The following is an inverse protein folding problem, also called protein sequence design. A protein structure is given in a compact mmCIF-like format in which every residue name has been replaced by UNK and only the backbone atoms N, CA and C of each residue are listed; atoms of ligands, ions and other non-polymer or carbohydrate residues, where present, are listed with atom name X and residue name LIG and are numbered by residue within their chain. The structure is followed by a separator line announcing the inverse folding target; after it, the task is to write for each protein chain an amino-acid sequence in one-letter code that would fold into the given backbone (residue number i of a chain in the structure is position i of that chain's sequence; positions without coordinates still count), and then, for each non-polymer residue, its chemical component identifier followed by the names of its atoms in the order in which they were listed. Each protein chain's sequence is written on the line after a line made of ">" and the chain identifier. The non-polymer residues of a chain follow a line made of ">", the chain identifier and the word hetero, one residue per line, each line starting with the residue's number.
data_IF_973305603148
#
_entry.id   IF_973305603148
#
_cell.length_a   1.000
_cell.length_b   1.000
_cell.length_c   1.000
_cell.angle_alpha   90.00
_cell.angle_beta   90.00
_cell.angle_gamma   90.00
#
_symmetry.space_group_name_H-M   'P 1'
#
loop_
_entity.id
_entity.type
_entity.pdbx_description
1 polymer ?
#
# COMPACT_ATOMS: atom_id res chain seq x y z
N UNK A 1 19.66 -72.98 -4.08
CA UNK A 1 21.17 -73.01 -4.45
C UNK A 1 21.97 -71.99 -4.06
N UNK A 2 22.66 -71.98 -3.25
CA UNK A 2 23.91 -71.56 -2.72
C UNK A 2 25.65 -71.33 -3.50
N UNK A 3 26.69 -70.91 -3.07
CA UNK A 3 26.41 -69.56 -2.59
C UNK A 3 28.03 -68.72 -3.00
N UNK A 4 28.83 -68.24 -2.62
CA UNK A 4 28.83 -66.37 -3.15
C UNK A 4 30.66 -66.31 -3.38
N UNK A 5 31.29 -64.87 -3.54
CA UNK A 5 32.35 -64.51 -3.35
C UNK A 5 32.52 -62.96 -2.91
N UNK A 6 33.08 -62.03 -2.13
CA UNK A 6 33.35 -60.93 -1.71
C UNK A 6 35.00 -61.24 -2.54
N UNK A 7 35.02 -59.78 -2.63
CA UNK A 7 36.74 -59.14 -2.47
C UNK A 7 36.60 -57.35 -2.62
N UNK A 8 37.59 -57.02 -1.47
CA UNK A 8 38.10 -55.75 -1.51
C UNK A 8 38.75 -55.34 -2.14
N UNK A 9 38.85 -53.83 -2.56
CA UNK A 9 39.61 -52.82 -3.00
C UNK A 9 40.91 -52.92 -2.48
N UNK A 10 41.94 -52.18 -3.73
CA UNK A 10 42.37 -51.08 -3.21
C UNK A 10 42.48 -49.71 -4.23
N UNK A 11 42.39 -48.79 -4.00
CA UNK A 11 43.62 -47.32 -3.63
C UNK A 11 43.80 -46.65 -4.64
N UNK A 12 44.46 -45.81 -4.98
CA UNK A 12 43.82 -44.19 -4.41
C UNK A 12 45.01 -43.31 -5.93
N UNK A 13 44.06 -42.01 -5.74
CA UNK A 13 45.41 -41.03 -6.02
C UNK A 13 45.93 -40.43 -7.78
N UNK A 14 45.06 -39.71 -8.08
CA UNK A 14 45.54 -38.42 -9.34
C UNK A 14 44.93 -36.95 -8.46
N UNK A 15 46.05 -36.30 -8.67
CA UNK A 15 46.29 -35.22 -7.69
C UNK A 15 45.37 -33.61 -8.96
N UNK A 16 44.09 -33.05 -8.04
CA UNK A 16 43.62 -31.92 -8.44
C UNK A 16 44.56 -30.82 -8.47
N UNK A 17 44.97 -30.41 -9.85
CA UNK A 17 45.58 -29.47 -10.15
C UNK A 17 44.73 -28.17 -10.43
N UNK A 18 44.71 -27.00 -9.86
CA UNK A 18 43.76 -25.72 -9.23
C UNK A 18 44.10 -25.26 -11.07
N UNK A 19 42.67 -24.49 -11.14
CA UNK A 19 42.67 -24.27 -12.75
C UNK A 19 43.22 -22.49 -11.93
N UNK A 20 44.03 -21.60 -13.45
CA UNK A 20 44.50 -20.25 -13.09
C UNK A 20 43.35 -19.40 -13.41
N UNK A 21 43.05 -18.55 -12.32
CA UNK A 21 42.42 -18.00 -11.94
C UNK A 21 43.03 -16.95 -12.84
N UNK A 22 42.41 -15.95 -13.81
CA UNK A 22 42.94 -14.84 -14.31
C UNK A 22 42.73 -13.53 -13.63
N UNK A 23 44.06 -13.22 -13.55
CA UNK A 23 43.97 -12.09 -12.70
C UNK A 23 44.71 -10.74 -13.55
N UNK A 24 43.44 -10.36 -14.11
CA UNK A 24 43.32 -8.73 -14.81
C UNK A 24 43.45 -7.49 -13.32
N UNK A 25 44.79 -7.74 -12.96
CA UNK A 25 44.68 -6.61 -11.64
C UNK A 25 45.25 -5.49 -12.45
N UNK A 26 44.35 -4.23 -12.33
CA UNK A 26 44.96 -2.66 -12.95
C UNK A 26 45.89 -2.57 -11.97
N UNK A 27 47.42 -2.82 -12.62
CA UNK A 27 48.16 -2.33 -11.35
C UNK A 27 48.44 -0.84 -11.31
N UNK A 28 47.59 0.33 -11.35
CA UNK A 28 47.14 1.71 -11.18
C UNK A 28 47.91 2.25 -9.85
N UNK A 29 48.84 2.53 -9.64
CA UNK A 29 49.09 3.04 -7.77
C UNK A 29 47.83 3.48 -6.86
N UNK A 30 47.39 3.79 -6.14
CA UNK A 30 46.21 4.20 -5.48
C UNK A 30 46.21 5.82 -5.88
N UNK A 31 48.03 6.50 -5.38
CA UNK A 31 47.79 7.95 -5.81
C UNK A 31 47.85 8.61 -7.42
N UNK A 32 47.62 7.46 -8.23
CA UNK A 32 47.21 7.99 -9.48
C UNK A 32 45.55 7.57 -10.20
N UNK A 33 45.09 7.36 -9.03
CA UNK A 33 43.46 7.06 -9.48
C UNK A 33 43.07 8.15 -10.22
N UNK A 34 42.41 8.91 -10.97
CA UNK A 34 41.84 9.92 -11.11
C UNK A 34 40.25 10.35 -10.34
N UNK A 35 40.92 11.48 -9.28
CA UNK A 35 39.82 11.66 -8.43
C UNK A 35 38.45 11.64 -9.00
N UNK A 36 37.17 10.84 -8.47
CA UNK A 36 36.10 10.70 -9.31
C UNK A 36 35.22 12.25 -9.33
N UNK A 37 34.82 12.27 -10.41
CA UNK A 37 34.21 13.80 -10.90
C UNK A 37 32.84 13.33 -9.75
N UNK A 38 32.18 14.14 -9.30
CA UNK A 38 30.74 14.08 -8.81
C UNK A 38 29.70 13.85 -9.87
N UNK A 39 29.15 13.20 -9.88
CA UNK A 39 27.74 13.61 -10.71
C UNK A 39 26.71 14.08 -10.16
N UNK A 40 26.17 15.13 -10.76
CA UNK A 40 24.85 16.32 -10.04
C UNK A 40 23.71 15.55 -10.73
N UNK A 41 22.42 15.44 -10.10
CA UNK A 41 21.35 15.30 -11.81
C UNK A 41 21.22 16.68 -12.05
N UNK A 42 20.64 17.08 -13.45
CA UNK A 42 21.02 18.03 -14.19
C UNK A 42 19.11 18.60 -13.90
N UNK A 43 18.72 18.96 -12.56
CA UNK A 43 17.48 19.39 -11.99
C UNK A 43 17.23 20.44 -12.50
N UNK A 44 16.05 21.20 -13.05
CA UNK A 44 15.83 22.48 -13.38
C UNK A 44 16.07 23.52 -12.43
N UNK A 45 16.17 24.48 -12.58
CA UNK A 45 17.27 25.68 -11.59
C UNK A 45 18.39 25.45 -11.21
N UNK A 46 18.56 24.25 -11.60
CA UNK A 46 20.48 23.76 -11.13
C UNK A 46 21.24 24.82 -11.93
N UNK A 47 21.98 25.93 -11.30
CA UNK A 47 23.34 26.35 -12.44
C UNK A 47 24.43 25.80 -12.47
N UNK A 48 24.88 26.21 -13.31
CA UNK A 48 26.06 25.27 -14.41
C UNK A 48 26.95 25.81 -15.10
N UNK A 49 27.89 26.09 -15.56
CA UNK A 49 28.51 26.96 -16.68
C UNK A 49 29.16 25.75 -17.01
N UNK A 50 29.43 25.64 -18.63
CA UNK A 50 30.36 25.08 -19.09
C UNK A 50 31.56 25.31 -19.61
N UNK A 51 32.64 24.85 -19.34
CA UNK A 51 34.05 25.46 -19.53
C UNK A 51 34.62 25.82 -20.77
N UNK A 52 34.47 25.41 -21.61
CA UNK A 52 34.99 25.19 -23.19
C UNK A 52 33.95 26.61 -23.84
N UNK A 53 32.78 27.26 -23.05
CA UNK A 53 32.28 28.27 -23.85
C UNK A 53 31.98 29.48 -22.73
N UNK A 54 32.41 29.43 -21.47
CA UNK A 54 32.26 29.90 -20.60
C UNK A 54 30.65 30.56 -20.32
N UNK A 55 29.69 29.50 -20.54
CA UNK A 55 28.58 29.48 -20.63
C UNK A 55 27.71 29.43 -19.52
N UNK A 56 27.31 30.29 -18.49
CA UNK A 56 26.87 29.98 -16.87
C UNK A 56 25.06 30.20 -17.01
N UNK A 57 24.45 28.98 -16.91
CA UNK A 57 22.92 29.41 -17.25
C UNK A 57 22.42 27.98 -16.12
N UNK A 58 21.11 28.29 -15.77
CA UNK A 58 20.43 27.48 -14.97
C UNK A 58 20.12 26.26 -15.90
N UNK A 59 20.03 25.08 -15.51
CA UNK A 59 19.17 23.99 -16.29
C UNK A 59 17.68 24.89 -16.49
N UNK A 60 16.99 24.43 -17.85
CA UNK A 60 15.51 24.40 -18.36
C UNK A 60 15.34 23.63 -18.65
N UNK A 61 15.91 22.63 -18.93
CA UNK A 61 15.58 20.69 -19.65
C UNK A 61 16.62 19.75 -19.89
N UNK A 62 16.28 18.56 -19.90
CA UNK A 62 17.21 17.72 -19.65
C UNK A 62 16.49 16.50 -20.34
N UNK A 63 17.28 16.22 -22.09
CA UNK A 63 17.11 14.65 -22.82
C UNK A 63 17.76 14.24 -22.84
N UNK A 64 18.01 12.77 -23.91
CA UNK A 64 18.86 11.91 -23.43
C UNK A 64 19.71 12.16 -23.73
N UNK A 65 21.34 12.78 -23.75
CA UNK A 65 22.64 12.84 -23.28
C UNK A 65 22.43 14.48 -23.49
N UNK A 66 21.60 14.66 -23.31
CA UNK A 66 21.56 16.89 -23.55
C UNK A 66 21.13 17.20 -22.33
N UNK A 67 21.88 18.84 -22.17
CA UNK A 67 20.68 19.88 -21.14
C UNK A 67 20.86 20.86 -21.58
N UNK A 68 19.99 21.82 -21.84
CA UNK A 68 19.61 23.27 -21.68
C UNK A 68 19.25 24.37 -20.98
N UNK A 69 20.32 25.43 -21.05
CA UNK A 69 21.29 26.14 -20.00
C UNK A 69 20.16 27.47 -20.49
N UNK A 70 19.45 28.10 -19.44
CA UNK A 70 19.29 29.71 -19.66
C UNK A 70 20.41 30.73 -18.85
N UNK A 71 20.61 31.55 -19.62
CA UNK A 71 21.25 32.33 -19.09
C UNK A 71 20.25 33.49 -18.57
N UNK A 72 21.29 34.64 -17.45
CA UNK A 72 20.39 35.65 -16.42
C UNK A 72 19.39 36.14 -18.20
N UNK A 73 20.07 36.83 -19.43
CA UNK A 73 19.20 37.33 -20.12
C UNK A 73 18.27 36.63 -21.15
N UNK A 74 18.15 35.40 -20.69
CA UNK A 74 17.03 34.39 -20.99
C UNK A 74 17.60 33.86 -22.47
N UNK A 75 18.88 33.85 -22.82
CA UNK A 75 19.64 33.17 -23.98
C UNK A 75 19.65 31.59 -23.39
N UNK A 76 19.08 30.70 -24.48
CA UNK A 76 19.20 29.47 -24.37
C UNK A 76 20.65 28.84 -25.56
N UNK A 77 20.98 27.78 -24.48
CA UNK A 77 21.78 26.68 -25.39
C UNK A 77 21.95 25.47 -24.78
N UNK A 78 22.02 24.41 -25.94
CA UNK A 78 22.03 22.58 -25.48
C UNK A 78 23.69 22.74 -25.14
N UNK A 79 23.62 21.88 -24.59
CA UNK A 79 25.51 20.88 -24.31
C UNK A 79 25.32 19.62 -23.74
N UNK A 80 26.06 18.83 -24.51
CA UNK A 80 26.22 17.50 -23.85
C UNK A 80 26.19 16.88 -22.75
N UNK A 81 25.36 15.81 -22.12
CA UNK A 81 25.91 15.43 -21.05
C UNK A 81 27.39 14.78 -20.89
N UNK A 82 28.29 15.58 -21.06
CA UNK A 82 29.99 14.62 -21.11
C UNK A 82 30.06 14.31 -19.41
N UNK A 83 31.07 13.38 -19.45
CA UNK A 83 31.27 13.73 -17.96
C UNK A 83 33.06 14.52 -18.00
N UNK A 84 32.68 15.00 -16.34
CA UNK A 84 33.03 16.27 -16.26
C UNK A 84 32.78 17.73 -17.20
N UNK A 85 31.88 17.62 -17.59
CA UNK A 85 31.54 18.35 -18.64
C UNK A 85 31.11 19.86 -18.56
N UNK A 86 30.91 19.94 -16.93
CA UNK A 86 30.56 21.21 -16.52
C UNK A 86 31.24 21.38 -15.06
N UNK A 87 31.20 22.76 -14.76
CA UNK A 87 31.10 23.84 -13.42
C UNK A 87 30.08 23.98 -12.58
N UNK A 88 29.91 23.30 -11.45
CA UNK A 88 28.78 23.75 -10.24
C UNK A 88 29.98 24.56 -9.24
N UNK A 89 29.55 25.39 -8.79
CA UNK A 89 30.26 26.25 -8.05
C UNK A 89 32.22 26.85 -8.48
N UNK A 90 31.89 26.27 -9.67
CA UNK A 90 33.28 26.51 -10.45
C UNK A 90 34.54 25.22 -9.90
N UNK A 91 33.35 24.11 -9.27
CA UNK A 91 34.09 22.83 -9.48
C UNK A 91 33.70 21.97 -10.52
N UNK A 92 34.54 21.23 -10.95
CA UNK A 92 34.32 20.16 -11.83
C UNK A 92 32.52 18.64 -11.35
N UNK A 93 32.04 18.97 -13.01
CA UNK A 93 31.27 18.07 -12.16
C UNK A 93 30.63 17.20 -13.24
N UNK A 94 30.12 15.96 -13.44
CA UNK A 94 28.97 14.79 -14.26
C UNK A 94 27.64 15.71 -14.85
N UNK A 95 27.22 16.32 -15.19
CA UNK A 95 25.50 16.11 -15.49
C UNK A 95 24.96 15.04 -15.90
N UNK A 96 23.99 14.41 -14.65
CA UNK A 96 23.44 13.11 -15.36
C UNK A 96 21.65 13.34 -15.61
N UNK A 97 21.02 12.62 -16.08
CA UNK A 97 19.91 12.89 -16.35
C UNK A 97 18.80 12.49 -14.82
N UNK A 98 18.21 13.94 -14.49
CA UNK A 98 17.28 13.20 -13.19
C UNK A 98 16.62 12.27 -12.93
N UNK A 99 16.41 11.25 -12.29
CA UNK A 99 15.91 10.16 -11.73
C UNK A 99 14.64 10.67 -11.92
N UNK A 100 13.48 9.94 -12.78
CA UNK A 100 12.11 10.32 -12.81
C UNK A 100 11.81 9.86 -11.18
N UNK A 101 11.13 10.97 -10.63
CA UNK A 101 10.87 10.45 -8.74
C UNK A 101 10.03 10.04 -8.83
N UNK A 102 9.23 8.80 -7.63
CA UNK A 102 8.24 8.26 -7.76
C UNK A 102 6.26 8.83 -8.30
N UNK A 103 6.38 8.31 -9.12
CA UNK A 103 5.25 8.56 -9.88
C UNK A 103 3.85 8.26 -8.19
N UNK A 104 3.12 9.81 -8.35
CA UNK A 104 2.29 9.59 -7.15
C UNK A 104 0.91 8.86 -7.73
N UNK A 105 0.53 7.94 -6.62
CA UNK A 105 -0.83 7.33 -7.24
C UNK A 105 -1.73 8.11 -7.93
N UNK A 106 -2.21 8.08 -8.79
CA UNK A 106 -3.55 8.64 -9.14
C UNK A 106 -4.71 8.35 -8.58
N UNK A 107 -4.81 7.28 -7.99
CA UNK A 107 -5.99 6.77 -7.32
C UNK A 107 -5.24 6.21 -5.89
N UNK A 108 -6.53 5.97 -5.02
CA UNK A 108 -6.40 5.72 -3.29
C UNK A 108 -6.82 4.52 -4.08
N UNK A 109 -6.63 3.39 -2.36
CA UNK A 109 -6.70 1.80 -2.56
C UNK A 109 -8.19 1.80 -3.34
N UNK A 110 -9.46 1.99 -3.20
CA UNK A 110 -10.71 2.18 -2.79
C UNK A 110 -10.77 2.43 -4.23
N UNK A 111 -9.86 3.21 -5.13
CA UNK A 111 -10.22 3.72 -6.49
C UNK A 111 -10.38 4.97 -7.27
N UNK A 112 -10.66 5.85 -6.02
CA UNK A 112 -10.76 7.08 -6.22
C UNK A 112 -9.79 7.73 -6.52
N UNK A 113 -10.04 8.94 -7.41
CA UNK A 113 -8.61 9.86 -7.46
C UNK A 113 -8.07 10.54 -6.43
N UNK A 114 -6.73 10.27 -6.56
CA UNK A 114 -5.92 10.42 -5.43
C UNK A 114 -6.36 12.30 -5.55
N UNK A 115 -5.75 13.14 -4.06
CA UNK A 115 -6.12 14.35 -3.98
C UNK A 115 -4.64 14.58 -3.48
N UNK A 116 -3.49 14.63 -4.02
CA UNK A 116 -2.26 15.17 -3.34
C UNK A 116 -2.30 16.48 -2.45
N UNK A 117 -1.62 16.00 -1.34
CA UNK A 117 -1.49 17.09 -0.32
C UNK A 117 -2.45 18.24 0.09
N UNK A 118 -4.19 16.78 0.00
CA UNK A 118 -5.32 17.16 0.21
C UNK A 118 -5.16 17.20 2.23
N UNK A 119 -4.54 18.57 3.00
CA UNK A 119 -5.05 18.31 4.12
C UNK A 119 -6.49 17.60 4.56
N UNK A 120 -6.52 16.66 5.83
CA UNK A 120 -7.38 15.78 6.26
C UNK A 120 -7.58 16.86 6.89
N UNK A 121 -9.43 16.94 6.43
CA UNK A 121 -10.48 17.96 7.07
C UNK A 121 -10.78 17.27 8.68
N UNK A 122 -10.90 18.66 9.46
CA UNK A 122 -10.95 18.28 11.14
C UNK A 122 -12.47 17.18 11.26
N UNK A 123 -11.93 16.02 11.63
CA UNK A 123 -13.31 15.42 11.55
C UNK A 123 -14.39 16.13 11.33
N UNK A 124 -15.33 15.76 10.48
CA UNK A 124 -16.63 15.74 10.30
C UNK A 124 -17.19 15.04 11.45
N UNK A 125 -18.29 14.70 12.34
CA UNK A 125 -19.08 15.19 12.85
C UNK A 125 -19.36 13.03 12.51
N UNK A 126 -19.24 12.87 11.40
CA UNK A 126 -19.72 11.38 11.21
C UNK A 126 -18.99 10.55 11.59
N UNK A 127 -19.30 9.35 11.99
CA UNK A 127 -18.52 8.12 12.13
C UNK A 127 -18.71 6.98 11.63
N UNK A 128 -18.29 5.91 11.47
CA UNK A 128 -18.45 4.43 11.19
C UNK A 128 -17.79 3.40 12.13
N UNK A 129 -18.80 2.30 12.84
CA UNK A 129 -18.59 1.58 13.63
C UNK A 129 -18.09 0.09 12.59
N UNK A 130 -17.25 -0.42 13.02
CA UNK A 130 -17.03 -1.68 12.80
C UNK A 130 -16.75 -3.13 14.03
N UNK A 131 -17.58 -3.75 13.37
CA UNK A 131 -18.12 -5.14 14.64
C UNK A 131 -16.37 -5.27 15.41
N UNK A 132 -15.27 -5.14 14.58
CA UNK A 132 -14.13 -6.14 14.86
C UNK A 132 -13.07 -5.54 14.69
N UNK A 133 -11.73 -5.49 15.09
CA UNK A 133 -10.46 -4.88 15.10
C UNK A 133 -9.97 -5.02 13.17
N UNK A 134 -9.84 -6.60 13.00
CA UNK A 134 -9.67 -6.42 11.87
C UNK A 134 -10.54 -5.98 11.03
N UNK A 135 -11.84 -5.91 10.93
CA UNK A 135 -12.49 -4.73 10.23
C UNK A 135 -11.98 -3.46 9.65
N UNK A 136 -11.73 -3.06 11.10
CA UNK A 136 -11.20 -1.35 11.32
C UNK A 136 -9.63 -1.32 10.93
N UNK A 137 -9.25 -2.60 10.50
CA UNK A 137 -7.65 -2.42 10.22
C UNK A 137 -8.18 -2.71 8.41
N UNK A 138 -8.96 -3.12 7.72
CA UNK A 138 -9.33 -3.49 6.73
C UNK A 138 -9.61 -2.19 5.99
N UNK A 139 -10.88 -1.77 6.72
CA UNK A 139 -11.43 -0.27 6.52
C UNK A 139 -10.38 0.74 5.58
N UNK A 140 -9.31 1.14 7.07
CA UNK A 140 -8.34 2.06 6.78
C UNK A 140 -7.58 1.76 6.31
N UNK A 141 -7.05 0.28 5.69
CA UNK A 141 -6.35 -0.12 4.52
C UNK A 141 -7.00 0.15 3.53
N UNK A 142 -8.08 0.12 2.98
CA UNK A 142 -8.32 0.37 1.81
C UNK A 142 -9.28 1.83 1.58
N UNK A 143 -10.18 2.29 2.48
CA UNK A 143 -10.70 3.52 2.42
C UNK A 143 -9.69 4.53 3.41
N UNK A 144 -9.41 4.33 4.02
CA UNK A 144 -8.56 5.34 4.48
C UNK A 144 -8.58 6.57 4.25
N UNK A 145 -7.89 6.67 3.04
CA UNK A 145 -7.58 8.12 2.49
C UNK A 145 -8.71 8.93 2.02
N UNK A 146 -9.38 8.00 1.62
CA UNK A 146 -10.63 8.88 1.31
C UNK A 146 -11.55 9.32 2.78
N UNK A 147 -12.02 8.24 3.41
CA UNK A 147 -11.77 8.58 4.58
C UNK A 147 -11.54 10.05 5.39
N UNK A 148 -10.00 10.04 5.39
CA UNK A 148 -9.88 11.25 5.82
C UNK A 148 -9.49 12.58 5.49
N UNK A 149 -9.92 12.41 3.89
CA UNK A 149 -10.27 14.17 2.88
C UNK A 149 -11.69 14.15 3.37
N UNK A 150 -12.53 12.93 3.62
CA UNK A 150 -14.26 13.32 3.93
C UNK A 150 -14.20 13.27 5.57
N UNK A 151 -13.32 13.65 6.79
CA UNK A 151 -13.31 13.76 8.12
C UNK A 151 -14.10 12.61 8.98
N UNK A 152 -13.94 11.47 8.08
CA UNK A 152 -15.20 10.43 8.70
C UNK A 152 -14.01 9.84 9.88
N UNK A 153 -14.37 9.50 10.77
CA UNK A 153 -13.70 8.52 11.94
C UNK A 153 -14.04 7.00 11.78
N UNK A 154 -13.12 5.62 11.78
CA UNK A 154 -13.97 4.77 12.07
C UNK A 154 -13.51 4.06 13.65
N UNK A 155 -14.57 3.61 14.03
CA UNK A 155 -13.75 2.57 15.64
C UNK A 155 -14.57 1.40 15.52
N UNK A 156 -14.13 0.70 16.25
CA UNK A 156 -14.21 -0.74 16.54
C UNK A 156 -15.44 -0.93 17.41
N UNK A 157 -16.45 -2.38 17.58
CA UNK A 157 -16.88 -2.23 18.58
C UNK A 157 -16.66 -3.71 19.44
N UNK A 158 -16.85 -3.88 20.30
CA UNK A 158 -16.80 -5.54 21.27
C UNK A 158 -18.18 -5.99 21.08
N UNK A 159 -18.72 -5.93 20.34
CA UNK A 159 -19.81 -6.79 19.55
C UNK A 159 -21.10 -5.91 19.31
N UNK A 160 -21.88 -6.33 18.53
CA UNK A 160 -23.32 -5.53 18.72
C UNK A 160 -24.33 -5.55 19.67
N UNK A 161 -23.84 -5.98 20.34
CA UNK A 161 -24.75 -5.81 21.78
C UNK A 161 -24.38 -4.42 22.27
N UNK A 162 -23.14 -3.61 22.45
CA UNK A 162 -22.86 -2.22 23.28
C UNK A 162 -23.82 -0.90 22.00
N UNK A 163 -24.18 -1.45 20.53
CA UNK A 163 -24.53 -0.68 19.83
C UNK A 163 -25.99 0.20 20.28
N UNK A 164 -26.78 0.04 21.22
CA UNK A 164 -28.04 0.60 21.17
C UNK A 164 -27.24 1.72 22.21
N UNK A 165 -26.21 1.69 23.36
CA UNK A 165 -25.80 2.21 23.94
C UNK A 165 -25.01 3.68 23.28
N UNK A 166 -24.29 2.71 22.23
CA UNK A 166 -23.33 4.00 21.47
C UNK A 166 -24.26 5.04 20.76
N UNK A 167 -25.25 3.93 20.10
CA UNK A 167 -26.17 5.06 19.09
C UNK A 167 -26.36 6.49 20.52
N UNK A 168 -27.37 6.03 21.44
CA UNK A 168 -27.49 7.06 22.53
C UNK A 168 -26.82 7.84 22.60
N UNK A 169 -25.26 7.66 23.38
CA UNK A 169 -24.55 8.50 23.41
C UNK A 169 -23.80 9.43 22.15
N UNK A 170 -23.86 9.07 21.16
CA UNK A 170 -23.41 9.24 20.20
C UNK A 170 -24.51 10.70 19.06
N UNK A 171 -25.97 10.40 19.76
CA UNK A 171 -26.85 10.78 19.73
C UNK A 171 -26.91 11.41 17.82
N UNK A 172 -26.90 10.51 17.05
CA UNK A 172 -26.66 10.69 15.43
C UNK A 172 -27.80 11.84 14.92
N UNK A 173 -27.41 12.84 14.23
CA UNK A 173 -28.62 13.95 13.63
C UNK A 173 -27.72 14.07 12.38
N UNK A 174 -28.44 15.14 11.49
CA UNK A 174 -28.48 15.56 10.60
C UNK A 174 -26.98 16.03 9.89
N UNK A 175 -26.22 16.63 10.59
CA UNK A 175 -24.93 16.80 10.89
C UNK A 175 -23.80 15.95 11.29
N UNK A 176 -24.10 14.94 11.86
CA UNK A 176 -23.36 14.05 12.84
C UNK A 176 -24.45 12.63 12.30
N UNK A 177 -23.98 12.19 11.59
CA UNK A 177 -24.53 10.65 10.88
C UNK A 177 -23.97 9.37 11.74
N UNK A 178 -24.21 8.29 11.84
CA UNK A 178 -23.70 7.15 12.32
C UNK A 178 -23.88 6.15 11.22
N UNK A 179 -22.82 5.67 10.67
CA UNK A 179 -22.71 4.33 10.03
C UNK A 179 -22.20 3.03 10.75
N UNK A 180 -22.58 2.03 10.40
CA UNK A 180 -22.32 0.58 11.69
C UNK A 180 -22.20 -0.54 10.64
N UNK A 181 -20.91 -1.46 10.21
CA UNK A 181 -20.39 -2.24 9.73
C UNK A 181 -20.87 -3.46 10.62
N UNK A 182 -21.59 -4.66 10.28
CA UNK A 182 -21.76 -5.75 11.27
C UNK A 182 -21.46 -6.82 10.71
N UNK A 183 -20.59 -8.00 10.61
CA UNK A 183 -20.40 -9.17 9.82
C UNK A 183 -21.72 -10.15 10.41
N UNK A 184 -21.97 -10.98 9.11
CA UNK A 184 -23.25 -11.86 9.42
C UNK A 184 -24.63 -11.29 9.90
N UNK A 185 -25.01 -10.48 9.41
CA UNK A 185 -26.31 -9.89 9.42
C UNK A 185 -27.35 -10.96 9.15
N UNK A 186 -27.96 -11.74 10.21
CA UNK A 186 -29.15 -12.64 9.60
C UNK A 186 -30.70 -12.20 10.04
N UNK A 187 -31.69 -11.39 8.97
CA UNK A 187 -33.09 -11.61 9.49
C UNK A 187 -33.23 -12.55 10.71
N UNK A 188 -33.83 -11.80 11.40
CA UNK A 188 -34.51 -12.67 12.83
C UNK A 188 -33.27 -13.10 13.59
N UNK A 189 -32.39 -12.61 13.55
CA UNK A 189 -31.88 -12.92 14.52
C UNK A 189 -31.45 -12.17 15.76
N UNK A 190 -31.05 -12.18 16.93
CA UNK A 190 -30.44 -10.86 18.24
C UNK A 190 -30.22 -10.00 17.45
N UNK A 191 -29.42 -10.15 16.95
CA UNK A 191 -28.41 -8.81 15.98
C UNK A 191 -28.91 -8.18 14.85
N UNK A 192 -29.96 -8.69 14.31
CA UNK A 192 -30.66 -8.11 13.80
C UNK A 192 -31.65 -7.32 14.17
N UNK A 193 -32.33 -7.75 15.05
CA UNK A 193 -33.17 -7.23 15.82
C UNK A 193 -32.59 -5.83 16.48
N UNK A 194 -31.28 -5.94 17.11
CA UNK A 194 -30.27 -4.76 17.63
C UNK A 194 -30.10 -3.50 16.79
N UNK A 195 -29.81 -4.12 15.74
CA UNK A 195 -29.40 -3.37 14.33
C UNK A 195 -31.04 -2.60 14.02
N UNK A 196 -31.97 -3.18 13.75
CA UNK A 196 -33.39 -2.62 13.15
C UNK A 196 -33.48 -2.06 14.43
N UNK A 197 -33.70 -1.96 15.68
CA UNK A 197 -34.14 -1.05 16.82
C UNK A 197 -32.88 0.23 16.82
N UNK A 198 -31.74 0.50 16.24
CA UNK A 198 -31.06 1.28 16.62
C UNK A 198 -31.13 2.26 15.05
N UNK A 199 -31.65 1.88 13.92
CA UNK A 199 -31.70 2.58 12.36
C UNK A 199 -32.35 3.16 12.49
N UNK A 200 -32.31 4.46 11.89
CA UNK A 200 -32.97 6.06 11.91
C UNK A 200 -32.68 6.85 10.57
N UNK A 201 -32.84 7.57 10.89
CA UNK A 201 -33.01 8.86 9.26
C UNK A 201 -31.30 8.93 9.72
N UNK A 202 -30.57 9.03 10.44
CA UNK A 202 -29.57 9.66 10.69
C UNK A 202 -28.02 8.46 11.33
N UNK A 203 -28.62 7.31 11.33
CA UNK A 203 -27.95 5.96 11.77
C UNK A 203 -28.24 4.27 11.25
N UNK A 204 -27.26 4.32 10.64
CA UNK A 204 -27.54 3.42 9.26
C UNK A 204 -26.44 1.82 10.04
N UNK A 205 -27.08 0.99 10.17
CA UNK A 205 -26.61 -0.32 9.94
C UNK A 205 -26.35 -1.28 8.98
N UNK A 206 -25.41 -1.46 8.34
CA UNK A 206 -25.56 -2.14 7.20
C UNK A 206 -24.84 -3.64 7.57
N UNK A 207 -25.13 -4.81 7.03
CA UNK A 207 -24.75 -6.12 7.23
C UNK A 207 -23.50 -6.59 6.11
N UNK A 208 -22.67 -7.17 6.30
CA UNK A 208 -22.15 -8.30 5.12
C UNK A 208 -22.56 -9.41 4.91
N UNK A 209 -22.67 -10.56 3.90
CA UNK A 209 -23.16 -11.80 4.16
C UNK A 209 -21.72 -13.27 4.67
N UNK A 210 -20.68 -12.60 5.05
CA UNK A 210 -19.59 -13.27 5.35
C UNK A 210 -19.74 -13.18 6.84
N UNK A 211 -18.82 -14.78 7.05
CA UNK A 211 -19.15 -15.00 8.55
C UNK A 211 -18.21 -14.32 9.17
N UNK A 212 -17.02 -13.77 8.37
CA UNK A 212 -15.73 -12.74 9.27
C UNK A 212 -15.66 -12.21 7.66
N UNK A 213 -14.84 -11.19 8.19
CA UNK A 213 -14.00 -10.02 7.20
C UNK A 213 -12.86 -10.40 6.22
N UNK A 214 -12.41 -11.92 7.01
CA UNK A 214 -11.37 -12.59 6.24
C UNK A 214 -11.65 -12.83 5.00
N UNK A 215 -13.79 -13.65 5.33
CA UNK A 215 -13.93 -14.01 4.09
C UNK A 215 -14.67 -12.74 2.89
N UNK A 216 -14.14 -12.23 3.21
CA UNK A 216 -14.93 -10.53 2.37
C UNK A 216 -13.47 -10.20 1.58
N UNK A 217 -11.80 -11.25 1.74
CA UNK A 217 -10.99 -10.82 0.94
C UNK A 217 -10.85 -12.03 -0.09
N UNK A 218 -11.11 -11.52 -1.37
CA UNK A 218 -10.76 -12.71 -2.76
C UNK A 218 -9.97 -13.65 -2.12
N UNK A 219 -10.73 -14.94 -2.54
CA UNK A 219 -9.43 -16.42 -2.31
C UNK A 219 -8.12 -16.25 -3.34
N UNK A 220 -8.35 -15.59 -4.49
CA UNK A 220 -6.86 -15.25 -5.37
C UNK A 220 -6.20 -14.56 -4.82
N UNK A 221 -6.33 -13.38 -3.60
CA UNK A 221 -5.49 -12.62 -3.59
C UNK A 221 -4.77 -12.95 -2.05
N UNK A 222 -5.60 -14.44 -1.36
CA UNK A 222 -4.24 -15.02 -0.80
C UNK A 222 -3.85 -15.97 -1.28
N UNK A 223 -4.12 -16.72 -2.27
CA UNK A 223 -3.45 -17.82 -3.28
C UNK A 223 -4.41 -18.96 -2.83
N UNK A 224 -5.45 -19.08 -2.31
CA UNK A 224 -6.48 -19.96 -2.09
C UNK A 224 -7.19 -20.29 -2.87
N UNK A 225 -7.85 -21.57 -3.11
CA UNK A 225 -8.75 -21.82 -3.94
C UNK A 225 -10.42 -21.55 -3.65
N UNK A 226 -10.37 -21.64 -2.57
CA UNK A 226 -11.78 -21.15 -1.50
C UNK A 226 -11.54 -20.77 -0.49
N UNK A 227 -12.45 -20.11 0.71
CA UNK A 227 -12.17 -20.13 1.67
C UNK A 227 -12.67 -21.10 2.52
N UNK A 228 -12.37 -22.10 3.32
CA UNK A 228 -12.71 -23.43 3.67
C UNK A 228 -13.60 -23.22 5.02
N UNK A 229 -14.92 -24.21 4.02
CA UNK A 229 -16.17 -24.49 5.42
C UNK A 229 -15.89 -24.72 6.41
N UNK A 230 -16.11 -23.79 7.62
CA UNK A 230 -15.94 -24.66 8.82
C UNK A 230 -17.29 -25.22 9.27
N UNK A 231 -17.09 -26.13 10.51
CA UNK A 231 -18.67 -26.29 10.97
C UNK A 231 -19.08 -25.40 11.93
N UNK A 232 -20.24 -25.20 12.27
CA UNK A 232 -21.25 -24.99 12.95
C UNK A 232 -20.54 -25.21 14.48
N UNK A 233 -20.77 -24.25 15.56
CA UNK A 233 -20.50 -24.38 16.68
C UNK A 233 -18.77 -24.43 16.99
N UNK A 234 -17.72 -23.96 16.38
CA UNK A 234 -16.43 -24.11 16.01
C UNK A 234 -15.98 -22.49 15.41
N UNK A 235 -15.05 -21.92 16.28
CA UNK A 235 -14.81 -20.94 16.09
C UNK A 235 -13.89 -20.58 14.96
N UNK A 236 -14.58 -19.85 13.93
CA UNK A 236 -14.64 -19.71 12.50
C UNK A 236 -13.05 -19.47 12.29
N UNK A 237 -12.04 -18.39 12.40
CA UNK A 237 -11.03 -18.26 12.30
C UNK A 237 -10.06 -19.14 12.72
N UNK A 238 -10.37 -20.00 14.16
CA UNK A 238 -9.28 -21.31 14.21
C UNK A 238 -9.84 -22.47 13.41
N UNK A 239 -10.99 -22.35 12.57
CA UNK A 239 -11.20 -23.73 11.94
C UNK A 239 -10.43 -23.46 10.28
N UNK A 240 -10.50 -22.23 9.94
CA UNK A 240 -9.96 -21.52 8.73
C UNK A 240 -8.51 -22.01 8.84
N UNK A 241 -7.74 -21.78 9.66
CA UNK A 241 -6.30 -21.73 10.12
C UNK A 241 -5.67 -22.87 10.11
N UNK A 242 -6.83 -24.02 10.89
CA UNK A 242 -6.41 -25.61 10.50
C UNK A 242 -6.63 -25.94 8.95
N UNK A 243 -7.72 -25.79 8.00
CA UNK A 243 -8.25 -26.43 7.31
C UNK A 243 -7.06 -25.81 6.38
N UNK A 244 -6.57 -25.01 6.24
CA UNK A 244 -5.55 -23.90 5.06
C UNK A 244 -4.07 -24.72 5.73
N UNK A 245 -4.39 -25.08 6.59
CA UNK A 245 -2.45 -25.98 7.22
C UNK A 245 -1.78 -24.57 7.81
N UNK A 246 -2.77 -23.09 8.02
CA UNK A 246 -1.43 -22.24 8.79
C UNK A 246 -1.67 -22.39 9.92
N UNK A 247 -0.49 -21.95 10.98
CA UNK A 247 -0.57 -22.02 12.21
C UNK A 247 -1.44 -21.27 12.97
N UNK A 248 -1.91 -21.99 14.57
CA UNK A 248 -2.88 -21.74 14.93
C UNK A 248 -2.83 -19.75 15.76
N UNK A 249 -2.41 -19.14 15.04
CA UNK A 249 -2.04 -17.95 15.31
C UNK A 249 -3.14 -17.15 14.61
N UNK A 250 -4.63 -16.43 15.34
CA UNK A 250 -5.31 -15.89 14.00
C UNK A 250 -4.69 -14.30 14.04
N UNK A 251 -3.71 -13.94 14.94
CA UNK A 251 -3.01 -12.43 14.42
C UNK A 251 -2.27 -12.52 13.46
N UNK A 252 -1.28 -13.93 13.09
CA UNK A 252 -0.18 -13.93 12.14
C UNK A 252 -0.97 -14.57 10.85
N UNK A 253 -1.94 -15.00 11.11
CA UNK A 253 -3.02 -15.15 9.64
C UNK A 253 -3.73 -13.65 9.31
N UNK A 254 -4.10 -13.06 10.02
CA UNK A 254 -4.39 -11.65 9.49
C UNK A 254 -3.88 -11.09 8.89
N UNK A 255 -2.43 -10.57 9.56
CA UNK A 255 -1.41 -10.16 9.10
C UNK A 255 -0.96 -10.62 7.47
N UNK A 256 -1.18 -11.81 7.65
CA UNK A 256 -0.93 -12.38 6.04
C UNK A 256 -1.79 -12.15 5.14
N UNK A 257 -3.24 -12.19 5.45
CA UNK A 257 -3.98 -11.69 4.54
C UNK A 257 -4.26 -10.66 4.16
N UNK A 258 -4.29 -9.79 5.35
CA UNK A 258 -3.99 -7.89 5.15
C UNK A 258 -2.78 -7.83 4.64
N UNK A 259 -1.72 -8.61 4.24
CA UNK A 259 -0.52 -8.01 3.45
C UNK A 259 -0.88 -7.93 2.08
N UNK A 260 -1.38 -9.17 1.78
CA UNK A 260 -1.97 -9.45 0.06
C UNK A 260 -3.02 -8.32 -0.16
N UNK A 261 -3.75 -7.58 0.63
CA UNK A 261 -4.73 -6.61 0.03
C UNK A 261 -3.88 -5.37 0.00
N UNK A 262 -4.23 -5.07 -1.73
CA UNK A 262 -3.74 -3.57 -2.07
C UNK A 262 -4.81 -3.12 -2.76
N UNK A 263 -6.48 -2.81 -3.14
CA UNK A 263 -7.11 -2.62 -3.09
C UNK A 263 -8.17 -2.98 -3.12
N UNK A 264 -9.31 -2.19 -3.41
CA UNK A 264 -11.02 -2.79 -3.53
C UNK A 264 -10.93 -3.61 -4.55
N UNK A 265 -9.97 -4.25 -5.45
CA UNK A 265 -10.33 -5.03 -6.32
C UNK A 265 -9.64 -6.59 -5.90
N UNK A 266 -9.26 -6.26 -4.55
CA UNK A 266 -8.68 -7.86 -3.95
C UNK A 266 -9.71 -8.32 -2.43
N UNK A 267 -10.76 -7.41 -2.63
CA UNK A 267 -12.01 -7.76 -1.99
C UNK A 267 -13.15 -8.41 -2.97
N UNK A 268 -14.36 -9.10 -2.21
CA UNK A 268 -15.50 -9.53 -2.31
C UNK A 268 -16.80 -8.11 -3.03
N UNK A 269 -17.29 -8.01 -4.30
CA UNK A 269 -18.22 -6.20 -4.43
C UNK A 269 -19.36 -6.49 -3.05
N UNK A 270 -19.39 -7.24 -2.62
CA UNK A 270 -20.79 -7.34 -1.28
C UNK A 270 -20.00 -6.65 -0.31
N UNK A 271 -18.79 -6.93 0.24
CA UNK A 271 -18.13 -5.88 1.22
C UNK A 271 -18.39 -4.41 0.65
N UNK A 272 -17.92 -4.07 -0.96
CA UNK A 272 -17.67 -2.87 -1.18
C UNK A 272 -18.68 -1.93 -1.06
N UNK A 273 -20.18 -2.93 -1.52
CA UNK A 273 -21.12 -2.20 -1.55
C UNK A 273 -21.69 -1.82 -0.53
N UNK A 274 -21.30 -2.63 0.96
CA UNK A 274 -21.21 -2.49 2.41
C UNK A 274 -20.73 -0.90 2.50
N UNK A 275 -19.72 -0.85 2.38
CA UNK A 275 -18.90 0.02 2.86
C UNK A 275 -19.34 1.36 1.72
N UNK A 276 -19.32 1.37 1.01
CA UNK A 276 -19.81 2.61 0.16
C UNK A 276 -21.23 3.15 0.61
N UNK A 277 -22.08 1.98 0.91
CA UNK A 277 -23.28 2.64 1.46
C UNK A 277 -23.14 3.35 2.75
N UNK A 278 -22.18 2.94 3.65
CA UNK A 278 -22.34 3.51 4.87
C UNK A 278 -20.97 4.99 4.77
N UNK A 279 -20.46 5.11 3.85
CA UNK A 279 -19.49 6.14 3.34
C UNK A 279 -20.93 7.11 2.86
N UNK A 280 -21.25 6.99 1.91
CA UNK A 280 -22.67 7.36 1.37
C UNK A 280 -23.57 8.22 2.55
N UNK A 281 -23.98 7.51 3.03
CA UNK A 281 -24.67 7.74 4.20
C UNK A 281 -23.94 8.63 5.28
N UNK A 282 -22.92 8.59 5.20
CA UNK A 282 -22.00 9.51 6.34
C UNK A 282 -21.70 11.07 5.85
N UNK A 283 -21.55 11.13 4.42
CA UNK A 283 -20.84 12.15 3.66
C UNK A 283 -21.32 12.67 2.83
N UNK A 284 -22.87 12.09 2.25
CA UNK A 284 -23.99 12.84 1.18
C UNK A 284 -24.73 14.08 2.34
N UNK A 285 -24.67 15.18 2.30
CA UNK A 285 -25.52 16.15 3.10
C UNK A 285 -26.97 15.36 3.00
N UNK A 286 -27.36 15.65 4.51
CA UNK A 286 -28.89 15.09 4.57
C UNK A 286 -29.55 16.04 3.92
N UNK A 287 -30.67 15.49 2.83
CA UNK A 287 -31.51 16.06 2.67
C UNK A 287 -33.13 15.86 3.26
N UNK A 288 -34.13 16.57 4.28
CA UNK A 288 -35.27 15.72 4.72
C UNK A 288 -36.17 15.83 3.44
N UNK A 289 -36.77 14.14 3.70
CA UNK A 289 -38.11 14.00 2.84
C UNK A 289 -39.11 15.13 2.29
N UNK A 290 -39.41 15.63 0.98
CA UNK A 290 -39.98 16.16 0.46
C UNK A 290 -41.55 15.80 1.47
N UNK A 291 -42.27 16.11 2.35
CA UNK A 291 -43.59 15.49 2.49
C UNK A 291 -44.40 15.66 1.46
#
# INVERSE_FOLDING_TARGET
>A
MRPPVSRHRPSDEGPSGPRPRSYSADLTPPWKKPKAVPEIAAEPGLVVEEPGTGFCGAVIGCEAGTVTLEDRFGKHRVFPLQPGGFLLEGRTVTLVKPSSGPVRPTRTASGSVAVPGARARVARAGRIYVEGRHDAELVEKVWGDDLRIEGVVVEYLEGVDDLPSIVEEFAPGPDARLGVLVDHLVPGSKEWRIAEAVTSDHALVVGHPYIDIWEAVKPSSVGIAAWPRVPRGQDWKTGVCRSLGWPPNTGAAWQHILSRVRSYKDLEPELLRCVERLIDHVTVPWEAPRR
#
